data_IF_766886174818
#
_entry.id   IF_766886174818
#
_cell.length_a   1.000
_cell.length_b   1.000
_cell.length_c   1.000
_cell.angle_alpha   90.00
_cell.angle_beta   90.00
_cell.angle_gamma   90.00
#
_symmetry.space_group_name_H-M   'P 1'
#
loop_
_entity.id
_entity.type
_entity.pdbx_description
1 polymer ?
#
# COMPACT_ATOMS: atom_id res chain seq x y z
N UNK A 1 -7.46 -5.34 -23.45
CA UNK A 1 -5.89 -6.34 -23.44
C UNK A 1 -5.05 -6.76 -22.74
N UNK A 2 -4.79 -7.84 -22.02
CA UNK A 2 -3.74 -7.94 -20.81
C UNK A 2 -2.72 -7.95 -21.82
N UNK A 3 -1.64 -6.77 -20.66
CA UNK A 3 0.18 -6.91 -21.05
C UNK A 3 0.44 -8.25 -20.04
N UNK A 4 1.53 -8.31 -20.31
CA UNK A 4 2.71 -9.57 -19.66
C UNK A 4 3.84 -8.80 -19.44
N UNK A 5 4.17 -8.83 -18.63
CA UNK A 5 5.48 -8.18 -18.15
C UNK A 5 6.45 -9.36 -18.50
N UNK A 6 7.61 -9.23 -19.82
CA UNK A 6 8.68 -10.17 -19.76
C UNK A 6 9.58 -10.71 -19.08
N UNK A 7 9.34 -9.88 -17.82
CA UNK A 7 10.32 -10.48 -16.51
C UNK A 7 9.20 -10.82 -15.99
N UNK A 8 8.16 -11.12 -15.79
CA UNK A 8 7.38 -11.73 -14.54
C UNK A 8 6.45 -12.18 -14.98
N UNK A 9 6.51 -13.29 -15.25
CA UNK A 9 5.72 -14.62 -16.16
C UNK A 9 4.53 -14.82 -15.42
N UNK A 10 3.86 -14.42 -14.45
CA UNK A 10 2.70 -14.50 -13.84
C UNK A 10 1.85 -13.14 -13.30
N UNK A 11 2.75 -11.77 -13.98
CA UNK A 11 2.23 -11.17 -13.74
C UNK A 11 1.41 -10.22 -15.12
N UNK A 12 0.54 -10.05 -15.14
CA UNK A 12 -0.40 -9.31 -15.95
C UNK A 12 -0.84 -7.58 -15.88
N UNK A 13 -1.09 -6.90 -16.70
CA UNK A 13 -1.44 -5.74 -16.15
C UNK A 13 -2.52 -5.53 -16.77
N UNK A 14 -3.89 -5.28 -16.52
CA UNK A 14 -5.01 -4.63 -17.50
C UNK A 14 -4.92 -2.84 -17.11
N UNK A 15 -4.95 -2.37 -18.18
CA UNK A 15 -4.79 -0.89 -18.76
C UNK A 15 -5.76 -0.63 -18.19
N UNK A 16 -6.33 0.65 -17.93
CA UNK A 16 -7.51 1.80 -18.00
C UNK A 16 -7.72 2.10 -18.56
N UNK A 17 -8.82 2.40 -19.40
CA UNK A 17 -8.93 3.50 -21.11
C UNK A 17 -8.37 4.53 -20.63
N UNK A 18 -7.72 5.34 -21.38
CA UNK A 18 -6.79 6.17 -21.00
C UNK A 18 -7.81 7.59 -21.87
N UNK A 19 -8.38 6.89 -22.84
CA UNK A 19 -9.68 7.97 -23.76
C UNK A 19 -11.06 7.66 -23.58
N UNK A 20 -11.35 7.28 -22.44
CA UNK A 20 -12.88 6.89 -22.59
C UNK A 20 -13.81 7.98 -21.09
N UNK A 21 -14.47 8.61 -21.16
CA UNK A 21 -15.38 8.96 -20.01
C UNK A 21 -15.34 8.17 -19.01
N UNK A 22 -14.64 9.17 -17.55
CA UNK A 22 -14.65 8.29 -16.59
C UNK A 22 -16.02 7.55 -16.13
N UNK A 23 -17.13 7.29 -16.46
CA UNK A 23 -18.43 6.46 -16.60
C UNK A 23 -18.11 5.70 -17.32
N UNK A 24 -17.17 5.25 -17.98
CA UNK A 24 -17.09 3.94 -18.97
C UNK A 24 -17.59 2.47 -18.68
N UNK A 25 -17.49 2.32 -17.07
CA UNK A 25 -17.20 1.04 -16.77
C UNK A 25 -18.11 1.40 -15.63
N UNK A 26 -19.41 0.68 -15.26
CA UNK A 26 -20.28 0.22 -14.04
C UNK A 26 -19.36 -0.64 -12.82
N UNK A 27 -20.16 -0.33 -11.75
CA UNK A 27 -19.94 -1.91 -10.75
C UNK A 27 -19.61 -3.08 -11.14
N UNK A 28 -21.13 -3.63 -12.06
CA UNK A 28 -21.68 -4.72 -12.72
C UNK A 28 -20.78 -5.04 -14.01
N UNK A 29 -19.73 -4.60 -14.74
CA UNK A 29 -19.13 -4.49 -15.80
C UNK A 29 -17.88 -4.68 -14.69
N UNK A 30 -17.50 -4.03 -13.63
CA UNK A 30 -16.23 -4.35 -12.73
C UNK A 30 -16.25 -5.58 -12.15
N UNK A 31 -17.33 -6.15 -11.49
CA UNK A 31 -17.65 -7.40 -11.13
C UNK A 31 -17.44 -8.71 -11.77
N UNK A 32 -17.84 -8.27 -13.28
CA UNK A 32 -17.98 -9.52 -14.40
C UNK A 32 -16.78 -9.35 -14.88
N UNK A 33 -16.10 -8.87 -15.10
CA UNK A 33 -14.51 -8.47 -15.06
C UNK A 33 -13.75 -9.25 -13.98
N UNK A 34 -14.02 -8.65 -13.00
CA UNK A 34 -13.27 -9.34 -11.82
C UNK A 34 -13.30 -11.06 -11.84
N UNK A 35 -14.65 -11.20 -11.53
CA UNK A 35 -14.85 -12.51 -11.49
C UNK A 35 -14.37 -13.38 -13.37
N UNK A 36 -14.69 -13.05 -13.96
CA UNK A 36 -13.38 -14.10 -15.09
C UNK A 36 -11.75 -13.90 -14.53
N UNK A 37 -11.59 -13.07 -14.50
CA UNK A 37 -10.05 -13.21 -14.01
C UNK A 37 -9.67 -13.84 -12.47
N UNK A 38 -10.87 -14.04 -11.70
CA UNK A 38 -10.58 -14.79 -10.93
C UNK A 38 -10.48 -16.72 -11.25
N UNK A 39 -10.53 -16.77 -12.69
CA UNK A 39 -10.74 -18.27 -12.64
C UNK A 39 -9.45 -18.21 -13.46
N UNK A 40 -8.28 -17.29 -13.49
CA UNK A 40 -7.15 -17.76 -14.32
C UNK A 40 -6.02 -16.97 -13.31
N UNK A 41 -6.18 -15.85 -12.12
CA UNK A 41 -5.73 -15.29 -11.27
C UNK A 41 -5.65 -15.91 -9.88
N UNK A 42 -4.71 -16.13 -9.50
CA UNK A 42 -4.60 -16.60 -7.76
C UNK A 42 -4.82 -14.97 -7.09
N UNK A 43 -4.74 -14.07 -7.58
CA UNK A 43 -4.70 -12.64 -6.88
C UNK A 43 -5.21 -11.70 -8.00
N UNK A 44 -5.99 -11.28 -7.63
CA UNK A 44 -6.43 -9.53 -8.89
C UNK A 44 -6.14 -8.55 -7.73
N UNK A 45 -5.17 -7.27 -8.22
CA UNK A 45 -5.08 -6.42 -7.69
C UNK A 45 -5.83 -5.03 -8.11
N UNK A 46 -6.48 -4.71 -7.49
CA UNK A 46 -7.46 -3.25 -7.92
C UNK A 46 -6.52 -1.96 -7.70
N UNK A 47 -5.92 -1.23 -8.89
CA UNK A 47 -5.78 -0.13 -8.17
C UNK A 47 -6.93 0.54 -8.00
N UNK A 48 -7.20 1.68 -6.86
CA UNK A 48 -8.25 2.60 -6.24
C UNK A 48 -7.97 4.04 -6.83
N UNK A 49 -8.22 4.27 -7.48
CA UNK A 49 -7.64 6.24 -7.91
C UNK A 49 -8.22 6.45 -5.98
N UNK A 50 -7.81 7.82 -5.91
CA UNK A 50 -7.90 8.50 -4.51
C UNK A 50 -9.42 8.79 -4.70
N UNK A 51 -10.09 9.33 -3.15
CA UNK A 51 -11.25 9.93 -3.33
C UNK A 51 -12.39 8.99 -3.47
N UNK A 52 -13.70 9.14 -3.27
CA UNK A 52 -14.78 7.97 -2.84
C UNK A 52 -15.83 8.00 -3.73
N UNK A 53 -15.29 8.77 -5.25
CA UNK A 53 -16.56 8.76 -6.28
C UNK A 53 -16.28 7.67 -7.18
N UNK A 54 -17.02 7.76 -9.00
CA UNK A 54 -16.98 6.24 -9.50
C UNK A 54 -16.05 5.45 -9.48
N UNK A 55 -14.93 5.74 -9.57
CA UNK A 55 -13.92 4.85 -9.68
C UNK A 55 -13.51 4.15 -8.15
N UNK A 56 -13.75 4.86 -6.96
CA UNK A 56 -14.03 4.00 -5.98
C UNK A 56 -15.29 2.78 -5.71
N UNK A 57 -16.04 3.91 -6.16
CA UNK A 57 -17.96 2.53 -6.20
C UNK A 57 -17.11 0.70 -7.45
N UNK A 58 -16.71 1.60 -8.31
CA UNK A 58 -16.01 0.33 -9.34
C UNK A 58 -14.84 -0.65 -8.70
N UNK A 59 -14.04 -0.22 -8.23
CA UNK A 59 -12.92 -0.64 -7.27
C UNK A 59 -13.58 -1.74 -6.88
N UNK A 60 -14.45 -1.04 -5.22
CA UNK A 60 -15.36 -1.57 -4.30
C UNK A 60 -16.46 -3.23 -4.40
N UNK A 61 -17.17 -2.41 -5.62
CA UNK A 61 -17.85 -3.34 -6.23
C UNK A 61 -17.39 -5.11 -6.63
N UNK A 62 -16.27 -5.11 -7.26
CA UNK A 62 -15.84 -6.31 -7.21
C UNK A 62 -14.50 -6.89 -6.30
N UNK A 63 -14.39 -6.16 -5.47
CA UNK A 63 -13.32 -6.50 -4.23
C UNK A 63 -13.86 -7.41 -3.21
N UNK A 64 -13.02 -8.90 -2.86
CA UNK A 64 -13.18 -9.18 -1.76
C UNK A 64 -12.73 -9.01 -0.40
N UNK A 65 -11.21 -8.07 -0.23
CA UNK A 65 -10.79 -7.37 0.41
C UNK A 65 -10.35 -5.95 0.48
N UNK A 66 -9.64 -5.31 1.19
CA UNK A 66 -9.72 -4.13 0.87
C UNK A 66 -8.27 -4.00 1.50
N UNK A 67 -7.15 -3.04 1.25
CA UNK A 67 -6.09 -2.65 1.73
C UNK A 67 -6.44 -0.95 2.01
N UNK A 68 -6.17 -0.04 3.03
CA UNK A 68 -6.36 0.94 2.87
C UNK A 68 -4.74 1.52 3.26
N UNK A 69 -4.50 2.29 2.63
CA UNK A 69 -3.19 3.11 2.37
C UNK A 69 -3.29 4.45 2.73
N UNK A 70 -2.38 4.47 4.24
CA UNK A 70 -2.29 6.59 4.54
C UNK A 70 -0.74 6.39 4.44
N UNK A 71 -0.73 7.80 4.48
CA UNK A 71 0.52 8.42 5.40
C UNK A 71 0.52 8.89 6.65
N UNK A 72 1.50 9.59 7.71
CA UNK A 72 1.16 9.44 9.39
C UNK A 72 1.15 10.98 9.19
N UNK A 73 0.76 11.71 8.02
CA UNK A 73 -0.32 12.88 8.55
C UNK A 73 -1.51 13.15 8.55
N UNK A 74 -1.98 14.17 9.69
CA UNK A 74 -3.33 14.00 10.10
C UNK A 74 -4.54 14.14 9.40
N UNK A 75 -4.08 14.98 8.11
CA UNK A 75 -5.40 14.84 7.23
C UNK A 75 -5.49 13.61 6.28
N UNK A 76 -4.50 12.94 6.34
CA UNK A 76 -4.13 11.80 5.30
C UNK A 76 -5.25 10.54 5.88
N UNK A 77 -4.75 10.58 7.60
CA UNK A 77 -5.66 9.69 8.43
C UNK A 77 -7.26 10.14 8.37
N UNK A 78 -7.49 11.01 8.60
CA UNK A 78 -8.79 11.54 8.45
C UNK A 78 -9.16 11.48 7.24
N UNK A 79 -8.31 10.94 6.09
CA UNK A 79 -9.38 11.05 5.00
C UNK A 79 -9.06 9.19 4.83
N UNK A 80 -8.55 8.48 5.24
CA UNK A 80 -8.46 7.19 5.57
C UNK A 80 -9.89 6.42 6.72
N UNK A 81 -9.54 7.33 7.56
CA UNK A 81 -10.64 7.04 8.51
C UNK A 81 -12.16 7.08 7.68
N UNK A 82 -12.25 8.24 6.97
CA UNK A 82 -13.63 8.20 6.38
C UNK A 82 -13.70 6.87 4.91
N UNK A 83 -12.81 7.17 4.65
CA UNK A 83 -12.81 5.64 3.39
C UNK A 83 -12.57 4.22 4.15
N UNK A 84 -12.76 4.43 5.57
CA UNK A 84 -12.94 2.92 6.53
C UNK A 84 -14.62 3.00 6.78
N UNK A 85 -14.96 3.91 6.85
CA UNK A 85 -16.73 4.16 7.40
C UNK A 85 -17.58 3.50 5.90
N UNK A 86 -16.68 3.94 4.74
CA UNK A 86 -17.40 3.41 3.25
C UNK A 86 -17.57 2.22 3.37
N UNK A 87 -16.05 1.44 3.46
CA UNK A 87 -15.76 0.03 3.57
C UNK A 87 -16.82 -0.96 4.14
N UNK A 88 -17.28 -0.70 5.59
CA UNK A 88 -17.60 -1.36 6.17
C UNK A 88 -19.67 -1.36 6.35
N UNK A 89 -19.71 -0.25 4.75
CA UNK A 89 -20.99 -0.72 4.30
C UNK A 89 -21.20 -1.81 2.92
N UNK A 90 -19.55 -2.16 2.67
CA UNK A 90 -19.68 -2.83 1.70
C UNK A 90 -19.89 -4.62 2.14
N UNK A 91 -20.27 -5.48 1.37
CA UNK A 91 -20.07 -6.91 1.61
C UNK A 91 -18.44 -7.36 1.30
N UNK A 92 -17.57 -6.97 2.36
CA UNK A 92 -16.28 -7.47 2.06
C UNK A 92 -15.88 -8.72 2.76
N UNK A 93 -15.11 -9.80 2.73
CA UNK A 93 -14.90 -11.02 3.01
C UNK A 93 -14.33 -10.43 4.15
N UNK A 94 -13.64 -9.83 4.59
CA UNK A 94 -12.65 -9.69 5.54
C UNK A 94 -12.52 -7.98 5.86
N UNK A 95 -12.20 -7.96 7.13
CA UNK A 95 -12.12 -6.09 7.69
C UNK A 95 -11.06 -5.75 7.06
N UNK A 96 -10.82 -4.77 6.22
CA UNK A 96 -10.20 -3.68 5.93
C UNK A 96 -8.57 -4.09 6.56
N UNK A 97 -7.28 -4.18 5.85
CA UNK A 97 -5.94 -4.03 6.38
C UNK A 97 -5.29 -2.24 5.94
N UNK A 98 -4.67 -2.02 6.92
CA UNK A 98 -3.73 -0.74 7.04
C UNK A 98 -2.38 -1.09 6.57
N UNK A 99 -1.86 0.03 5.56
CA UNK A 99 -0.76 0.39 5.21
C UNK A 99 -0.22 1.33 5.92
N UNK A 100 0.54 2.01 6.07
CA UNK A 100 1.13 3.20 6.94
C UNK A 100 2.31 3.21 5.82
N UNK A 101 2.23 4.04 5.09
CA UNK A 101 3.44 4.68 3.55
C UNK A 101 3.99 5.58 4.07
N UNK A 102 5.27 6.08 3.38
CA UNK A 102 6.25 7.37 3.87
C UNK A 102 6.70 7.46 5.15
N UNK A 103 7.01 6.81 6.13
CA UNK A 103 6.96 6.90 7.58
C UNK A 103 8.20 7.64 7.41
N UNK A 104 8.83 8.41 8.44
CA UNK A 104 9.22 9.42 8.63
C UNK A 104 10.27 9.31 10.49
N UNK A 105 10.58 8.34 10.90
CA UNK A 105 10.57 8.36 12.03
C UNK A 105 11.03 9.20 12.88
N UNK A 106 12.16 10.47 12.54
CA UNK A 106 12.55 11.67 12.62
C UNK A 106 10.97 12.74 13.20
N UNK A 107 10.16 12.75 12.34
CA UNK A 107 9.13 13.43 12.14
C UNK A 107 8.43 13.15 13.12
N UNK A 108 7.86 11.89 13.54
CA UNK A 108 7.19 10.85 14.48
C UNK A 108 7.59 10.99 16.24
N UNK A 109 9.10 11.07 15.76
CA UNK A 109 10.09 11.51 17.33
C UNK A 109 9.52 13.00 17.65
N UNK A 110 10.01 13.89 16.80
CA UNK A 110 9.62 15.04 17.00
C UNK A 110 8.35 15.82 17.06
N UNK A 111 7.03 14.74 17.23
CA UNK A 111 5.46 15.13 16.72
C UNK A 111 5.35 15.48 16.13
N UNK A 112 5.98 16.07 14.69
CA UNK A 112 5.71 16.01 13.39
C UNK A 112 4.80 15.51 12.17
N UNK A 113 4.71 14.22 12.30
CA UNK A 113 3.60 13.01 12.51
C UNK A 113 3.17 12.48 13.42
N UNK A 114 2.20 11.90 13.17
CA UNK A 114 1.30 11.11 14.34
C UNK A 114 2.07 9.53 14.25
N UNK A 115 2.07 9.05 15.58
CA UNK A 115 2.90 8.07 15.75
C UNK A 115 1.94 7.01 14.99
N UNK A 116 2.57 5.56 15.04
CA UNK A 116 1.90 4.02 14.57
C UNK A 116 0.71 3.67 15.43
N UNK A 117 0.95 4.17 16.75
CA UNK A 117 0.31 3.79 18.04
C UNK A 117 -1.27 4.85 17.69
N UNK A 118 -1.29 5.75 17.41
CA UNK A 118 -2.13 6.96 17.34
C UNK A 118 -3.23 6.67 16.25
N UNK A 119 -2.23 6.33 15.15
CA UNK A 119 -3.29 5.99 13.78
C UNK A 119 -4.08 4.81 13.71
N UNK A 120 -3.56 3.88 14.41
CA UNK A 120 -4.23 2.43 14.64
C UNK A 120 -4.92 2.34 15.86
N UNK A 121 -5.18 3.61 16.44
CA UNK A 121 -6.08 4.20 17.10
C UNK A 121 -7.16 4.46 16.94
N UNK A 122 -6.50 5.24 15.96
CA UNK A 122 -7.82 6.46 15.37
C UNK A 122 -8.72 4.81 14.35
N UNK A 123 -7.79 4.68 13.17
CA UNK A 123 -8.66 3.85 12.28
C UNK A 123 -8.56 2.40 12.88
N UNK A 124 -9.27 2.03 13.90
CA UNK A 124 -9.08 1.26 14.36
C UNK A 124 -9.15 -0.55 13.30
N UNK A 125 -8.35 -0.65 12.06
CA UNK A 125 -8.42 -1.48 11.30
C UNK A 125 -6.50 -1.92 11.67
N UNK A 126 -6.62 -3.74 11.66
CA UNK A 126 -5.15 -4.13 11.46
C UNK A 126 -4.38 -3.56 10.81
N UNK A 127 -3.09 -3.57 11.35
CA UNK A 127 -2.06 -3.16 10.94
C UNK A 127 -1.13 -4.44 10.11
N UNK A 128 -1.32 -4.01 8.64
CA UNK A 128 -0.78 -5.20 7.71
C UNK A 128 0.78 -4.74 7.04
N UNK A 129 1.11 -3.59 7.25
CA UNK A 129 2.68 -2.97 6.97
C UNK A 129 2.82 -1.38 7.28
N UNK A 130 4.09 -1.14 7.61
CA UNK A 130 4.49 -0.02 7.53
C UNK A 130 6.37 -0.19 6.72
N UNK A 131 5.83 1.42 5.42
CA UNK A 131 6.72 1.47 4.69
C UNK A 131 7.51 2.84 4.59
N UNK A 132 8.54 2.69 5.11
CA UNK A 132 9.58 3.91 5.50
C UNK A 132 9.59 4.79 4.30
N UNK A 133 9.52 6.24 4.25
CA UNK A 133 10.22 6.83 3.34
C UNK A 133 11.44 6.78 3.17
N UNK A 134 11.43 6.38 1.62
CA UNK A 134 12.79 6.03 1.14
C UNK A 134 12.37 6.46 -0.51
N UNK A 135 14.52 7.33 -0.45
CA UNK A 135 14.62 7.92 -2.05
C UNK A 135 14.44 7.05 -2.91
N UNK A 136 15.08 5.50 -3.04
CA UNK A 136 15.26 4.67 -4.02
C UNK A 136 13.81 4.57 -4.53
N UNK A 137 12.64 4.94 -3.74
CA UNK A 137 11.03 4.54 -4.41
C UNK A 137 11.17 5.58 -5.91
N UNK A 138 11.39 7.01 -5.41
CA UNK A 138 11.53 7.91 -6.48
C UNK A 138 12.63 7.88 -7.49
N UNK A 139 13.95 7.50 -7.43
CA UNK A 139 14.89 6.70 -8.08
C UNK A 139 14.36 5.61 -9.21
N UNK A 140 13.88 4.59 -8.49
CA UNK A 140 13.01 3.79 -9.60
C UNK A 140 11.85 3.95 -10.23
N UNK A 141 10.90 4.91 -9.62
CA UNK A 141 9.80 5.28 -10.88
C UNK A 141 10.30 6.19 -11.43
N UNK A 142 11.60 6.94 -11.56
CA UNK A 142 11.51 7.68 -12.35
C UNK A 142 12.86 7.03 -13.97
N UNK A 143 13.56 5.75 -12.59
CA UNK A 143 13.72 4.93 -14.05
C UNK A 143 12.76 3.71 -14.54
N UNK A 144 11.22 3.92 -14.53
CA UNK A 144 10.65 2.88 -14.94
C UNK A 144 10.91 1.32 -14.34
N UNK A 145 11.64 1.10 -13.38
CA UNK A 145 11.62 -0.13 -12.48
C UNK A 145 10.94 -0.11 -11.36
N UNK A 146 10.24 -1.50 -11.25
CA UNK A 146 10.02 -1.46 -9.63
C UNK A 146 11.09 -1.69 -8.54
N UNK A 147 10.19 -0.71 -7.49
CA UNK A 147 11.14 -0.69 -6.30
C UNK A 147 11.83 -2.03 -5.42
N UNK A 148 10.75 -3.04 -5.96
CA UNK A 148 11.19 -4.04 -5.54
C UNK A 148 11.86 -4.74 -5.76
N UNK A 149 12.33 -4.70 -6.86
CA UNK A 149 13.72 -5.08 -7.39
C UNK A 149 15.16 -4.90 -6.91
N UNK A 150 15.23 -3.75 -5.73
CA UNK A 150 16.47 -2.95 -5.18
C UNK A 150 16.30 -3.57 -4.07
N UNK A 151 17.94 -4.61 -3.77
CA UNK A 151 17.75 -5.53 -2.66
C UNK A 151 17.95 -4.13 -1.13
N UNK A 152 18.95 -2.94 -1.66
CA UNK A 152 19.22 -1.67 -0.76
C UNK A 152 18.08 -0.96 -0.20
N UNK A 153 16.87 -0.91 -0.80
CA UNK A 153 15.59 -0.60 -0.17
C UNK A 153 14.89 -0.82 0.82
N UNK A 154 14.74 -0.30 1.81
CA UNK A 154 14.02 -0.64 2.86
C UNK A 154 12.37 -0.57 2.32
N UNK A 155 11.85 0.32 1.59
CA UNK A 155 10.87 0.35 0.86
C UNK A 155 10.47 -1.14 0.33
N UNK A 156 10.98 -1.49 -0.22
CA UNK A 156 11.33 -2.85 -1.10
C UNK A 156 11.56 -3.91 -0.60
N UNK A 157 11.90 -3.95 0.94
CA UNK A 157 11.98 -5.25 2.44
C UNK A 157 10.39 -4.66 2.79
N UNK A 158 10.18 -3.35 2.60
CA UNK A 158 8.58 -3.70 3.18
C UNK A 158 7.60 -4.15 2.31
N UNK A 159 7.91 -4.10 1.23
CA UNK A 159 6.29 -4.24 0.08
C UNK A 159 7.06 -5.90 0.46
N UNK A 160 7.52 -6.87 0.04
CA UNK A 160 8.18 -7.96 -0.26
C UNK A 160 7.57 -8.82 1.31
N UNK A 161 7.66 -7.94 2.26
CA UNK A 161 7.05 -8.66 3.90
C UNK A 161 5.28 -8.63 3.76
N UNK A 162 4.74 -7.30 3.38
CA UNK A 162 3.43 -7.31 2.79
C UNK A 162 3.13 -8.04 1.96
N UNK A 163 3.41 -8.57 1.30
CA UNK A 163 3.13 -9.61 0.20
C UNK A 163 2.94 -10.98 0.53
N UNK A 164 4.45 -11.20 1.40
CA UNK A 164 4.31 -12.58 2.18
C UNK A 164 3.24 -12.41 3.50
N UNK A 165 2.86 -11.59 4.06
CA UNK A 165 1.79 -11.28 5.03
C UNK A 165 0.46 -11.78 4.34
N UNK A 166 0.22 -11.08 3.03
CA UNK A 166 -0.96 -10.89 2.72
C UNK A 166 -0.97 -12.98 1.89
N UNK A 167 -0.10 -13.31 1.69
CA UNK A 167 0.10 -14.86 1.89
C UNK A 167 -0.09 -15.75 3.15
N UNK A 168 0.07 -15.17 4.02
CA UNK A 168 -0.32 -15.62 5.43
C UNK A 168 0.92 -16.51 6.33
N UNK A 169 2.10 -15.80 5.35
CA UNK A 169 3.22 -16.00 6.44
C UNK A 169 3.18 -14.72 7.52
N UNK A 170 3.74 -15.63 8.59
CA UNK A 170 4.05 -14.53 10.06
C UNK A 170 5.15 -14.24 9.74
N UNK A 171 5.39 -12.57 9.50
CA UNK A 171 6.10 -11.89 9.36
C UNK A 171 6.46 -11.05 9.91
N UNK A 172 6.66 -10.60 10.72
CA UNK A 172 6.76 -9.41 11.76
C UNK A 172 7.19 -8.14 10.89
N UNK A 173 6.62 -7.20 11.88
CA UNK A 173 6.80 -5.36 11.43
C UNK A 173 8.06 -5.27 11.12
N UNK A 174 8.78 -4.24 10.21
CA UNK A 174 10.21 -4.16 10.43
C UNK A 174 9.98 -3.13 10.79
N UNK A 175 10.94 -3.25 11.85
CA UNK A 175 11.41 -2.16 12.73
C UNK A 175 12.25 -0.55 12.13
N UNK A 176 11.25 0.91 12.56
CA UNK A 176 11.27 1.78 11.71
C UNK A 176 12.56 2.68 12.06
N UNK A 177 13.18 2.73 13.66
CA UNK A 177 14.28 2.76 13.40
C UNK A 177 15.76 1.77 13.04
N UNK A 178 16.43 2.32 12.16
CA UNK A 178 17.64 1.47 12.31
C UNK A 178 18.70 1.55 13.70
N UNK A 179 18.38 0.03 14.13
CA UNK A 179 20.04 0.18 15.27
C UNK A 179 21.00 0.83 14.58
N UNK A 180 21.45 2.18 15.03
CA UNK A 180 22.43 2.04 15.12
C UNK A 180 24.02 1.19 15.56
N UNK A 181 24.35 0.81 14.76
CA UNK A 181 26.01 -0.04 15.33
C UNK A 181 26.31 0.68 16.30
N UNK A 182 26.66 0.64 17.65
CA UNK A 182 27.71 1.20 18.94
C UNK A 182 28.57 1.53 17.69
N UNK A 183 29.01 0.99 16.86
CA UNK A 183 30.48 1.49 16.40
C UNK A 183 30.31 3.08 15.53
N UNK A 184 28.53 3.53 15.09
CA UNK A 184 28.41 4.64 14.47
C UNK A 184 28.21 5.85 16.19
N UNK A 185 27.70 5.19 17.15
CA UNK A 185 27.52 6.57 18.34
C UNK A 185 28.99 6.49 18.70
N UNK A 186 30.03 5.61 18.62
CA UNK A 186 31.29 6.10 18.40
C UNK A 186 31.86 7.41 17.99
N UNK A 187 31.60 7.11 16.64
CA UNK A 187 32.32 7.96 15.47
C UNK A 187 31.67 9.02 15.85
N UNK A 188 30.25 9.17 16.62
CA UNK A 188 29.91 10.55 16.56
C UNK A 188 30.31 11.94 17.86
N UNK A 189 30.77 10.86 19.15
CA UNK A 189 31.31 11.05 19.96
C UNK A 189 33.22 11.90 19.81
N UNK A 190 34.10 10.97 18.60
CA UNK A 190 35.20 11.65 18.70
C UNK A 190 35.05 12.58 17.26
N UNK A 191 34.10 12.67 16.74
CA UNK A 191 34.43 14.08 15.50
C UNK A 191 33.15 15.01 15.84
N UNK A 192 33.13 15.45 17.40
CA UNK A 192 32.34 16.93 18.26
C UNK A 192 33.26 17.92 18.37
#
# INVERSE_FOLDING_TARGET
ALIIDKRFEHLSLLPAAQTKDKHAVTPEQMKKIIAELKQDYDYVIIDCPAGIEQGFKNAVAGADRAIVVTTPEKSAVRDADRIIGLLEKENLTDSPKLIVNRIRPNLIDNGDMLSIDEICSVLAIDLLGLVPDDEHVIKASNSGEPTVMNPDSRAAIAYRNIARRILGDAVPLMPLHQKTGVLQRIKKFFVG
#
